data_IF_583143623421
#
_entry.id   IF_583143623421
#
_cell.length_a   1.000
_cell.length_b   1.000
_cell.length_c   1.000
_cell.angle_alpha   90.00
_cell.angle_beta   90.00
_cell.angle_gamma   90.00
#
_symmetry.space_group_name_H-M   'P 1'
#
loop_
_entity.id
_entity.type
_entity.pdbx_description
1 polymer ?
#
# COMPACT_ATOMS: atom_id res chain seq x y z
N UNK A 1 3.68 -58.45 6.47
CA UNK A 1 4.71 -58.92 7.69
C UNK A 1 4.25 -58.09 8.63
N UNK A 2 3.92 -58.32 9.69
CA UNK A 2 2.75 -57.92 11.08
C UNK A 2 3.80 -57.83 12.31
N UNK A 3 3.59 -55.98 12.26
CA UNK A 3 3.75 -56.25 14.25
C UNK A 3 2.69 -55.73 14.91
N UNK A 4 1.97 -56.52 15.75
CA UNK A 4 1.10 -56.10 16.84
C UNK A 4 1.97 -56.00 18.25
N UNK A 5 1.65 -54.94 18.72
CA UNK A 5 2.33 -55.07 19.82
C UNK A 5 1.29 -55.13 21.16
N UNK A 6 1.57 -55.35 22.12
CA UNK A 6 0.36 -56.27 23.24
C UNK A 6 0.20 -55.48 24.27
N UNK A 7 -0.39 -54.67 24.72
CA UNK A 7 -0.92 -53.81 25.82
C UNK A 7 -0.99 -55.14 27.22
N UNK A 8 -0.27 -55.57 27.85
CA UNK A 8 -0.39 -55.76 29.27
C UNK A 8 -0.90 -55.20 30.21
N UNK A 9 -1.90 -55.91 30.48
CA UNK A 9 -3.04 -55.35 32.00
C UNK A 9 -2.17 -55.95 32.87
N UNK A 10 -1.48 -55.52 34.05
CA UNK A 10 -1.34 -56.13 35.40
C UNK A 10 -2.00 -55.71 36.05
N UNK A 11 -3.21 -57.35 36.65
CA UNK A 11 -3.82 -57.46 37.71
C UNK A 11 -3.08 -58.13 38.80
N UNK A 12 -3.71 -56.86 39.83
CA UNK A 12 -3.18 -56.74 41.05
C UNK A 12 -4.54 -57.70 41.87
N UNK A 13 -3.92 -58.79 42.23
CA UNK A 13 -4.44 -59.63 43.48
C UNK A 13 -4.84 -59.25 44.76
N UNK A 14 -5.64 -58.93 44.78
CA UNK A 14 -5.95 -58.29 46.46
C UNK A 14 -6.16 -59.33 47.38
N UNK A 15 -5.45 -60.20 48.11
CA UNK A 15 -5.23 -61.14 48.99
C UNK A 15 -6.54 -60.54 50.25
N UNK A 16 -7.24 -61.31 50.62
CA UNK A 16 -8.63 -62.17 51.58
C UNK A 16 -7.78 -61.78 52.93
N UNK A 17 -7.88 -60.67 53.81
CA UNK A 17 -7.78 -60.94 55.57
C UNK A 17 -8.94 -60.32 56.20
N UNK A 18 -9.57 -60.65 56.90
CA UNK A 18 -10.92 -60.65 57.41
C UNK A 18 -10.23 -59.82 58.94
N UNK A 19 -10.69 -58.58 59.43
CA UNK A 19 -10.73 -57.84 60.44
C UNK A 19 -12.03 -56.99 60.33
N UNK A 20 -12.99 -57.08 60.76
CA UNK A 20 -13.68 -56.19 61.19
C UNK A 20 -13.40 -54.97 61.55
N UNK A 21 -13.83 -53.71 61.05
CA UNK A 21 -13.67 -52.35 62.26
C UNK A 21 -14.47 -51.22 61.39
N UNK A 22 -15.48 -50.84 61.51
CA UNK A 22 -16.65 -50.09 61.00
C UNK A 22 -16.03 -48.65 60.85
N UNK A 23 -15.27 -48.47 60.14
CA UNK A 23 -15.37 -46.87 59.40
C UNK A 23 -16.05 -46.66 58.23
N UNK A 24 -16.85 -45.87 58.56
CA UNK A 24 -17.83 -45.09 56.96
C UNK A 24 -16.90 -44.74 56.01
N UNK A 25 -16.77 -45.14 55.10
CA UNK A 25 -16.71 -44.73 53.85
C UNK A 25 -17.12 -43.67 53.24
N UNK A 26 -16.76 -42.25 53.60
CA UNK A 26 -17.36 -41.24 53.27
C UNK A 26 -16.94 -41.24 51.56
N UNK A 27 -17.81 -40.90 50.48
CA UNK A 27 -17.87 -41.18 49.48
C UNK A 27 -17.68 -39.37 48.80
N UNK A 28 -16.30 -39.20 48.81
CA UNK A 28 -16.27 -38.37 48.39
C UNK A 28 -16.70 -38.30 46.89
N UNK A 29 -17.63 -37.34 46.98
CA UNK A 29 -17.94 -37.41 45.38
C UNK A 29 -17.13 -36.33 45.06
N UNK A 30 -16.05 -36.87 43.66
CA UNK A 30 -15.73 -35.60 43.17
C UNK A 30 -16.35 -35.32 42.36
N UNK A 31 -17.32 -34.01 42.05
CA UNK A 31 -18.07 -33.43 41.01
C UNK A 31 -16.99 -32.53 40.55
N UNK A 32 -16.86 -33.77 39.78
CA UNK A 32 -15.83 -32.81 38.23
C UNK A 32 -16.40 -32.55 37.61
N UNK A 33 -16.99 -30.74 38.17
CA UNK A 33 -17.39 -29.70 37.30
C UNK A 33 -16.26 -29.43 36.03
N UNK A 34 -16.87 -30.11 35.16
CA UNK A 34 -15.87 -29.58 33.98
C UNK A 34 -16.55 -28.37 33.62
N UNK A 35 -15.96 -27.32 33.94
CA UNK A 35 -16.46 -25.89 33.33
C UNK A 35 -16.19 -25.74 32.09
N UNK A 36 -17.25 -26.15 31.43
CA UNK A 36 -16.93 -25.97 29.87
C UNK A 36 -16.72 -24.33 29.65
N UNK A 37 -15.67 -23.83 29.76
CA UNK A 37 -15.59 -22.64 29.13
C UNK A 37 -16.12 -22.68 27.60
N UNK A 38 -17.12 -21.64 27.65
CA UNK A 38 -17.62 -21.16 26.34
C UNK A 38 -16.54 -20.48 25.88
N UNK A 39 -16.16 -20.79 24.53
CA UNK A 39 -15.18 -20.22 23.46
C UNK A 39 -15.70 -19.48 22.11
N UNK A 40 -15.82 -18.24 21.57
CA UNK A 40 -16.55 -17.28 21.05
C UNK A 40 -15.41 -17.52 20.00
N UNK A 41 -16.06 -17.54 18.04
CA UNK A 41 -15.74 -17.28 17.00
C UNK A 41 -15.32 -15.67 16.88
N UNK A 42 -14.29 -15.23 16.15
CA UNK A 42 -14.20 -13.50 16.08
C UNK A 42 -13.83 -13.88 14.34
N UNK A 43 -15.14 -12.89 13.53
CA UNK A 43 -14.95 -12.67 12.53
C UNK A 43 -15.54 -11.56 11.87
N UNK A 44 -15.50 -11.51 10.52
CA UNK A 44 -15.99 -9.42 10.13
C UNK A 44 -16.07 -9.61 8.72
N UNK A 45 -15.88 -8.62 8.16
CA UNK A 45 -15.81 -8.68 6.52
C UNK A 45 -14.73 -7.50 6.30
N UNK A 46 -14.50 -7.93 4.98
CA UNK A 46 -13.44 -6.75 4.22
C UNK A 46 -14.31 -6.42 3.00
N UNK A 47 -14.20 -5.08 2.96
CA UNK A 47 -14.38 -4.56 2.01
C UNK A 47 -13.87 -3.74 1.05
N UNK A 48 -14.33 -3.65 -0.25
CA UNK A 48 -12.77 -2.58 -1.08
C UNK A 48 -11.41 -3.56 -1.20
N UNK A 49 -11.37 -4.96 -0.64
CA UNK A 49 -9.85 -5.61 -0.78
C UNK A 49 -9.34 -5.53 -2.32
N UNK A 50 -8.15 -5.76 -3.24
CA UNK A 50 -7.23 -5.98 -3.70
C UNK A 50 -6.22 -6.16 -3.45
N UNK A 51 -6.09 -7.30 -3.74
CA UNK A 51 -4.54 -8.46 -3.15
C UNK A 51 -5.01 -8.65 -1.74
N UNK A 52 -3.43 -8.74 -1.07
CA UNK A 52 -2.97 -9.60 0.43
C UNK A 52 -3.11 -8.55 1.35
N UNK A 53 -4.02 -8.84 2.23
CA UNK A 53 -4.02 -7.81 3.35
C UNK A 53 -4.07 -9.05 4.55
N UNK A 54 -2.74 -9.07 5.57
CA UNK A 54 -2.74 -9.59 6.59
C UNK A 54 -2.95 -8.87 7.58
N UNK A 55 -4.48 -9.74 8.56
CA UNK A 55 -4.69 -9.56 9.86
C UNK A 55 -4.28 -10.23 11.28
N UNK A 56 -4.28 -9.45 12.17
CA UNK A 56 -3.86 -10.45 13.87
C UNK A 56 -5.05 -9.58 14.42
N UNK A 57 -5.56 -11.02 15.42
CA UNK A 57 -5.94 -10.82 16.81
C UNK A 57 -5.45 -10.70 17.77
N UNK A 58 -5.29 -9.93 19.15
CA UNK A 58 -4.45 -9.87 20.13
C UNK A 58 -2.90 -9.78 19.60
N UNK A 59 -2.63 -9.41 18.54
CA UNK A 59 -1.03 -9.27 18.34
C UNK A 59 -0.55 -11.03 18.08
N UNK A 60 -1.05 -12.11 17.69
CA UNK A 60 -0.84 -13.33 17.60
C UNK A 60 -1.10 -14.36 16.83
N UNK A 61 -2.64 -13.79 16.39
CA UNK A 61 -3.82 -15.16 15.97
C UNK A 61 -3.88 -14.19 14.59
N UNK A 62 -2.96 -14.85 13.32
CA UNK A 62 -2.97 -14.39 12.04
C UNK A 62 -3.60 -14.44 10.83
N UNK A 63 -4.40 -14.12 10.14
CA UNK A 63 -5.05 -14.27 9.08
C UNK A 63 -4.99 -13.62 7.73
N UNK A 64 -4.94 -14.35 6.84
CA UNK A 64 -4.40 -14.04 5.67
C UNK A 64 -6.06 -13.95 4.94
N UNK A 65 -6.41 -12.59 4.25
CA UNK A 65 -7.31 -12.05 3.46
C UNK A 65 -7.01 -12.30 2.32
N UNK A 66 -6.95 -12.56 0.95
CA UNK A 66 -6.75 -12.64 -0.23
C UNK A 66 -8.03 -12.14 -1.69
N UNK A 67 -8.22 -11.44 -1.70
CA UNK A 67 -8.96 -11.03 -2.84
C UNK A 67 -8.66 -10.49 -4.30
N UNK A 68 -8.51 -10.45 -5.64
CA UNK A 68 -8.40 -10.41 -6.45
C UNK A 68 -9.62 -9.76 -7.61
N UNK A 69 -10.79 -9.71 -6.85
CA UNK A 69 -11.88 -8.85 -7.42
C UNK A 69 -12.25 -8.09 -6.50
N UNK A 70 -13.42 -6.83 -6.66
CA UNK A 70 -14.36 -5.57 -5.82
C UNK A 70 -15.15 -6.60 -5.00
N UNK A 71 -15.57 -7.80 -4.92
CA UNK A 71 -16.38 -8.19 -3.85
C UNK A 71 -15.95 -8.39 -2.42
N UNK A 72 -17.02 -8.16 -1.40
CA UNK A 72 -16.93 -8.41 0.13
C UNK A 72 -16.21 -9.42 0.19
N UNK A 73 -15.02 -9.93 1.08
CA UNK A 73 -14.46 -10.87 2.01
C UNK A 73 -14.98 -11.37 3.32
N UNK A 74 -15.81 -12.29 3.63
CA UNK A 74 -15.88 -12.65 4.93
C UNK A 74 -14.33 -13.52 5.29
N UNK A 75 -13.98 -12.76 6.68
CA UNK A 75 -12.83 -13.50 7.44
C UNK A 75 -13.51 -14.25 8.73
N UNK A 76 -12.88 -15.24 9.19
CA UNK A 76 -12.57 -15.75 10.72
C UNK A 76 -11.34 -16.05 11.06
N UNK A 77 -10.62 -15.46 12.22
CA UNK A 77 -9.78 -16.27 13.29
C UNK A 77 -9.95 -17.66 13.28
N UNK A 78 -9.00 -18.18 13.37
CA UNK A 78 -8.59 -19.35 13.74
C UNK A 78 -8.90 -19.75 14.88
N UNK A 79 -8.54 -19.41 15.94
CA UNK A 79 -8.59 -19.27 17.63
C UNK A 79 -10.19 -18.45 18.17
N UNK A 80 -10.70 -19.60 18.37
CA UNK A 80 -11.50 -19.12 19.43
C UNK A 80 -11.41 -18.79 20.76
N UNK A 81 -11.58 -17.38 21.05
CA UNK A 81 -11.34 -16.98 22.34
C UNK A 81 -12.46 -17.06 23.60
N UNK A 82 -12.02 -17.54 25.19
CA UNK A 82 -12.90 -18.08 25.87
C UNK A 82 -13.83 -16.47 26.41
N UNK A 83 -14.87 -16.99 26.91
CA UNK A 83 -16.07 -15.83 27.34
C UNK A 83 -15.44 -14.78 28.16
N UNK A 84 -16.12 -14.02 28.34
CA UNK A 84 -14.75 -12.75 29.07
C UNK A 84 -13.79 -12.24 28.97
N UNK A 85 -13.20 -13.13 27.68
CA UNK A 85 -11.93 -12.61 27.29
C UNK A 85 -11.87 -11.66 25.93
N UNK A 86 -10.55 -10.32 26.08
CA UNK A 86 -10.81 -9.62 25.69
C UNK A 86 -10.29 -9.75 23.60
N UNK A 87 -10.53 -9.18 22.80
CA UNK A 87 -10.05 -9.10 21.40
C UNK A 87 -9.72 -8.04 21.08
N UNK A 88 -8.83 -8.24 20.14
CA UNK A 88 -8.21 -7.05 19.32
C UNK A 88 -7.37 -7.09 17.87
N UNK A 89 -8.07 -6.69 17.53
CA UNK A 89 -7.92 -7.11 15.89
C UNK A 89 -7.51 -5.61 14.99
N UNK A 90 -6.55 -5.96 14.46
CA UNK A 90 -5.96 -5.18 13.88
C UNK A 90 -5.14 -5.02 12.39
N UNK A 91 -4.72 -4.57 11.49
CA UNK A 91 -3.99 -4.72 10.24
C UNK A 91 -2.64 -4.82 10.55
N UNK A 92 -1.75 -6.30 10.33
CA UNK A 92 -0.39 -6.79 10.45
C UNK A 92 0.10 -6.30 8.60
N UNK A 93 -0.28 -6.60 8.10
CA UNK A 93 0.33 -6.20 7.16
C UNK A 93 -0.93 -5.69 5.85
N UNK A 94 -0.70 -4.66 5.10
CA UNK A 94 -1.28 -3.49 4.18
C UNK A 94 -1.23 -4.29 3.09
N UNK A 95 -2.13 -4.32 1.77
CA UNK A 95 -2.10 -4.44 0.57
C UNK A 95 -1.08 -3.32 -0.19
N UNK A 96 -0.39 -3.82 -1.24
CA UNK A 96 0.58 -3.26 -1.84
C UNK A 96 0.23 -1.41 -2.07
N UNK A 97 -1.28 -1.37 -2.92
CA UNK A 97 -1.93 0.05 -3.02
C UNK A 97 -2.77 0.63 -2.29
N UNK A 98 -3.28 0.04 -1.59
CA UNK A 98 -3.99 -0.05 -0.45
C UNK A 98 -4.20 0.38 0.94
N UNK A 99 -4.78 1.54 1.94
CA UNK A 99 -4.68 1.13 2.94
C UNK A 99 -6.21 0.58 3.85
N UNK A 100 -5.72 -0.26 4.50
CA UNK A 100 -6.95 -0.96 5.14
C UNK A 100 -7.42 -0.45 6.32
N UNK A 101 -8.18 0.32 6.97
CA UNK A 101 -8.66 0.29 7.83
C UNK A 101 -9.85 -0.35 9.27
N UNK A 102 -9.79 -0.78 10.23
CA UNK A 102 -10.56 -1.81 10.64
C UNK A 102 -11.39 -1.02 11.72
N UNK A 103 -12.79 -1.34 11.94
CA UNK A 103 -13.76 -0.61 12.56
C UNK A 103 -14.44 -1.86 13.57
N UNK A 104 -15.35 -1.42 14.68
CA UNK A 104 -15.23 -2.27 15.86
C UNK A 104 -14.21 -3.31 16.11
N UNK A 105 -13.19 -2.57 15.70
CA UNK A 105 -11.93 -3.38 16.14
C UNK A 105 -11.26 -4.36 17.42
N UNK A 106 -11.75 -4.02 18.64
CA UNK A 106 -11.99 -4.53 20.14
C UNK A 106 -12.81 -5.09 21.05
N UNK A 107 -13.13 -5.60 21.42
CA UNK A 107 -14.01 -5.45 22.65
C UNK A 107 -13.77 -7.00 24.18
N UNK A 108 -14.73 -7.16 24.82
CA UNK A 108 -14.96 -8.19 25.20
C UNK A 108 -15.97 -9.35 24.40
N UNK A 109 -15.54 -10.85 24.66
CA UNK A 109 -16.56 -11.81 24.24
C UNK A 109 -17.42 -12.25 25.11
N UNK A 110 -18.75 -12.05 24.80
CA UNK A 110 -19.98 -12.89 25.64
C UNK A 110 -20.41 -13.85 24.43
N UNK A 111 -20.52 -13.71 23.16
CA UNK A 111 -20.83 -14.36 22.30
C UNK A 111 -19.98 -14.47 21.00
N UNK A 112 -20.11 -14.68 19.80
CA UNK A 112 -19.62 -15.31 18.73
C UNK A 112 -19.69 -13.39 18.09
N UNK A 113 -18.25 -12.97 17.41
CA UNK A 113 -18.63 -11.76 17.30
C UNK A 113 -18.15 -11.93 15.45
N UNK A 114 -19.11 -10.74 14.84
CA UNK A 114 -18.93 -11.09 13.48
C UNK A 114 -19.26 -9.70 12.66
N UNK A 115 -19.12 -8.49 13.46
CA UNK A 115 -19.51 -6.99 13.01
C UNK A 115 -17.98 -6.19 13.27
N UNK A 116 -17.03 -6.74 13.04
CA UNK A 116 -15.46 -6.19 12.19
C UNK A 116 -16.02 -5.72 10.73
N UNK A 117 -15.40 -4.92 10.75
CA UNK A 117 -15.27 -4.36 9.64
C UNK A 117 -14.45 -3.42 8.72
N UNK A 118 -13.75 -3.79 7.98
CA UNK A 118 -12.60 -3.67 7.25
C UNK A 118 -12.12 -2.90 5.90
N UNK A 119 -12.59 -1.69 5.82
CA UNK A 119 -12.42 -0.66 4.97
C UNK A 119 -11.08 -1.02 4.22
N UNK A 120 -10.94 -1.04 3.08
CA UNK A 120 -9.61 -1.03 2.02
C UNK A 120 -9.54 -0.30 0.89
N UNK A 121 -9.24 1.26 1.05
CA UNK A 121 -9.13 2.27 -0.03
C UNK A 121 -7.96 1.80 -1.09
N UNK A 122 -7.99 2.51 -2.06
CA UNK A 122 -6.56 2.72 -2.85
C UNK A 122 -5.91 4.04 -2.70
N UNK A 123 -4.36 4.04 -2.04
CA UNK A 123 -3.69 4.75 -2.03
C UNK A 123 -3.34 5.51 -3.16
N UNK A 124 -3.60 7.04 -3.01
CA UNK A 124 -3.23 7.79 -4.44
C UNK A 124 -2.28 8.64 -3.99
N UNK A 125 -1.37 9.70 -4.66
CA UNK A 125 -0.50 10.54 -4.41
C UNK A 125 -0.84 11.18 -5.85
N UNK A 126 -0.17 12.27 -5.30
CA UNK A 126 -0.26 13.86 -6.19
C UNK A 126 1.16 13.76 -7.17
N UNK A 127 1.32 13.68 -8.28
CA UNK A 127 2.77 14.58 -9.07
C UNK A 127 2.42 15.58 -9.22
N UNK A 128 3.92 16.53 -8.73
CA UNK A 128 3.86 17.69 -8.91
C UNK A 128 5.44 18.23 -8.95
N UNK A 129 5.66 19.42 -9.36
CA UNK A 129 7.31 20.18 -9.35
C UNK A 129 7.07 21.64 -9.53
N UNK A 130 7.82 21.81 -10.19
CA UNK A 130 9.09 23.30 -10.59
C UNK A 130 9.07 23.82 -12.20
N UNK A 131 8.36 24.80 -12.74
CA UNK A 131 8.55 24.70 -13.82
C UNK A 131 9.93 26.57 -13.50
N UNK A 132 11.28 26.49 -14.20
CA UNK A 132 11.56 27.55 -14.19
C UNK A 132 12.32 27.88 -15.63
N UNK A 133 12.24 29.35 -15.57
CA UNK A 133 12.96 30.12 -17.04
C UNK A 133 12.08 30.31 -18.35
N UNK A 134 10.82 29.71 -17.72
CA UNK A 134 9.93 30.31 -18.77
C UNK A 134 9.33 31.81 -18.97
N UNK A 135 8.70 32.28 -19.71
CA UNK A 135 7.97 33.44 -19.76
C UNK A 135 6.67 32.95 -20.62
N UNK A 136 5.23 33.06 -19.97
CA UNK A 136 4.21 32.43 -20.61
C UNK A 136 4.09 31.26 -19.98
N UNK A 137 3.43 30.27 -20.30
CA UNK A 137 2.66 29.24 -20.18
C UNK A 137 3.21 28.08 -20.77
N UNK A 138 3.19 26.57 -20.42
CA UNK A 138 3.90 25.10 -21.44
C UNK A 138 3.10 24.09 -21.09
N UNK A 139 2.24 23.24 -21.74
CA UNK A 139 1.61 22.19 -21.67
C UNK A 139 2.00 21.01 -20.87
N UNK A 140 2.30 20.79 -19.86
CA UNK A 140 2.82 19.16 -19.35
C UNK A 140 1.70 18.35 -19.64
N UNK A 141 2.27 17.38 -19.76
CA UNK A 141 1.30 15.52 -19.89
C UNK A 141 2.54 14.90 -19.12
N UNK A 142 1.16 14.17 -18.18
CA UNK A 142 1.41 12.88 -17.51
C UNK A 142 0.98 11.76 -17.87
N UNK A 143 1.54 10.69 -18.55
CA UNK A 143 1.47 9.01 -19.00
C UNK A 143 0.42 9.23 -20.32
N UNK A 144 0.65 10.82 -21.28
CA UNK A 144 0.43 10.89 -22.42
C UNK A 144 -1.30 11.13 -22.48
N UNK A 145 -1.73 11.28 -21.38
CA UNK A 145 -3.26 12.01 -21.18
C UNK A 145 -3.56 12.69 -20.47
N UNK A 146 -3.02 12.93 -19.19
CA UNK A 146 -3.36 13.95 -18.77
C UNK A 146 -2.66 15.43 -18.31
N UNK A 147 -3.12 16.33 -19.58
CA UNK A 147 -2.36 17.85 -19.85
C UNK A 147 -2.88 18.56 -19.05
N UNK A 148 -2.03 19.21 -18.65
CA UNK A 148 -1.85 20.53 -17.46
C UNK A 148 -0.96 21.38 -18.13
N UNK A 149 -1.71 22.85 -18.39
CA UNK A 149 -0.94 24.42 -18.89
C UNK A 149 -0.61 24.97 -17.57
N UNK A 150 0.52 25.23 -17.33
CA UNK A 150 1.35 25.77 -16.15
C UNK A 150 2.53 26.98 -16.73
N UNK A 151 2.56 27.65 -16.13
CA UNK A 151 3.68 28.94 -16.09
C UNK A 151 4.92 28.45 -15.32
N UNK A 152 5.68 29.83 -15.03
CA UNK A 152 7.00 29.77 -14.51
C UNK A 152 6.53 29.53 -13.05
N UNK A 153 7.06 28.58 -11.85
CA UNK A 153 6.39 28.59 -10.80
C UNK A 153 6.23 26.94 -10.34
N UNK A 154 5.59 26.55 -8.97
CA UNK A 154 5.21 25.33 -8.51
C UNK A 154 3.95 24.75 -9.94
N UNK A 155 3.57 23.62 -9.42
CA UNK A 155 2.75 23.18 -10.08
C UNK A 155 2.46 21.64 -10.06
N UNK A 156 1.11 21.24 -9.92
CA UNK A 156 0.73 19.96 -9.24
C UNK A 156 -0.80 19.27 -10.53
N UNK A 157 -0.76 17.90 -10.69
CA UNK A 157 -1.51 17.40 -11.43
C UNK A 157 -2.62 17.56 -11.03
N UNK A 158 -3.74 17.73 -11.85
CA UNK A 158 -5.18 17.42 -10.95
C UNK A 158 -5.50 15.54 -10.34
N UNK A 159 -4.83 14.85 -11.67
CA UNK A 159 -5.50 13.45 -11.62
C UNK A 159 -4.18 12.70 -10.69
N UNK A 160 -4.82 12.29 -9.61
CA UNK A 160 -4.12 11.47 -8.92
C UNK A 160 -3.52 10.22 -9.35
N UNK A 161 -2.27 9.52 -8.71
CA UNK A 161 -1.52 8.52 -8.86
C UNK A 161 -1.85 7.02 -8.44
N UNK A 162 -1.94 6.01 -8.28
CA UNK A 162 -2.38 5.10 -7.74
C UNK A 162 -0.96 4.31 -7.11
N UNK A 163 -0.46 4.44 -5.72
CA UNK A 163 0.54 4.02 -5.20
C UNK A 163 1.06 2.75 -6.09
N UNK A 164 2.28 2.84 -6.50
CA UNK A 164 3.08 1.58 -7.34
C UNK A 164 2.77 2.00 -8.90
N UNK A 165 1.97 2.69 -9.44
CA UNK A 165 1.38 2.84 -10.83
C UNK A 165 2.97 4.04 -10.92
N UNK A 166 3.51 3.64 -12.31
CA UNK A 166 3.59 4.33 -12.93
C UNK A 166 3.37 6.18 -13.87
N UNK A 167 4.43 6.96 -13.09
CA UNK A 167 4.15 7.97 -14.05
C UNK A 167 5.39 8.64 -14.78
N UNK A 168 5.15 9.45 -16.14
CA UNK A 168 5.98 9.95 -16.67
C UNK A 168 5.49 11.27 -17.08
N UNK A 169 5.82 12.03 -16.73
CA UNK A 169 5.92 13.79 -16.70
C UNK A 169 6.72 14.13 -18.00
N UNK A 170 6.14 14.79 -18.87
CA UNK A 170 6.78 15.37 -20.12
C UNK A 170 5.93 16.35 -21.06
N UNK A 171 6.95 17.01 -21.36
CA UNK A 171 6.05 18.59 -22.09
C UNK A 171 5.51 18.14 -23.88
N UNK A 172 4.14 18.39 -23.76
CA UNK A 172 3.39 18.11 -24.73
C UNK A 172 3.47 19.29 -25.71
N UNK A 173 4.11 20.20 -25.78
CA UNK A 173 4.01 21.12 -26.33
C UNK A 173 5.29 22.53 -26.11
N UNK A 174 6.26 22.56 -26.46
CA UNK A 174 7.66 23.51 -26.72
C UNK A 174 7.24 24.57 -26.77
N UNK A 175 6.69 25.78 -25.97
CA UNK A 175 6.32 27.03 -26.09
C UNK A 175 7.55 28.27 -26.81
N UNK A 176 7.04 28.76 -27.75
CA UNK A 176 7.62 29.33 -28.90
C UNK A 176 8.25 30.92 -27.81
N UNK A 177 9.61 31.19 -27.98
CA UNK A 177 10.81 30.93 -28.17
C UNK A 177 11.49 30.16 -27.75
N UNK A 178 11.21 29.65 -26.46
CA UNK A 178 11.88 28.35 -25.26
C UNK A 178 11.99 26.99 -26.13
N UNK A 179 12.80 26.42 -25.55
CA UNK A 179 12.68 24.87 -25.21
C UNK A 179 13.01 24.35 -23.71
N UNK A 180 11.89 23.65 -23.66
CA UNK A 180 11.49 22.92 -21.97
C UNK A 180 12.39 21.54 -21.74
N UNK A 181 12.90 21.26 -21.63
CA UNK A 181 13.41 19.92 -20.59
C UNK A 181 12.84 19.43 -19.28
N UNK A 182 12.40 17.75 -18.92
CA UNK A 182 11.66 17.85 -17.73
C UNK A 182 13.00 16.54 -17.14
N UNK A 183 13.24 16.79 -16.04
CA UNK A 183 14.31 15.89 -14.94
C UNK A 183 13.01 15.23 -13.95
N UNK A 184 13.86 14.44 -13.60
CA UNK A 184 13.22 13.97 -12.65
C UNK A 184 11.68 13.39 -13.09
N UNK A 185 11.39 13.15 -13.72
CA UNK A 185 9.89 13.15 -14.86
C UNK A 185 9.31 11.98 -14.63
N UNK A 186 10.20 10.88 -13.96
CA UNK A 186 9.69 9.50 -14.47
C UNK A 186 9.86 9.09 -13.04
N UNK A 187 8.94 7.69 -12.71
CA UNK A 187 8.78 7.11 -11.47
C UNK A 187 7.85 5.91 -11.34
N UNK A 188 7.70 5.45 -9.87
CA UNK A 188 6.86 4.82 -9.52
C UNK A 188 6.22 5.78 -8.48
N UNK A 189 4.93 5.88 -8.47
CA UNK A 189 4.10 6.76 -7.03
C UNK A 189 4.23 5.85 -5.63
N UNK A 190 5.06 6.47 -4.83
CA UNK A 190 5.62 5.88 -3.68
C UNK A 190 4.85 6.75 -2.49
N UNK A 191 5.16 8.10 -2.57
CA UNK A 191 4.33 9.37 -1.86
C UNK A 191 3.87 10.44 -2.51
N UNK A 192 3.84 11.30 -2.23
CA UNK A 192 3.19 12.33 -3.23
C UNK A 192 4.36 13.48 -3.34
N UNK A 193 4.77 13.21 -4.83
CA UNK A 193 6.15 13.70 -5.95
C UNK A 193 5.54 15.01 -5.88
N UNK A 194 6.96 15.60 -5.75
CA UNK A 194 7.35 17.17 -5.87
C UNK A 194 8.16 17.14 -6.23
N UNK A 195 9.45 16.26 -6.51
CA UNK A 195 10.11 16.31 -7.30
C UNK A 195 10.90 16.82 -9.18
N UNK A 196 9.36 16.75 -9.66
CA UNK A 196 9.16 16.75 -11.13
C UNK A 196 9.86 18.29 -11.23
N UNK A 197 11.31 18.56 -12.26
CA UNK A 197 11.64 19.88 -12.60
C UNK A 197 11.65 20.10 -14.05
N UNK A 198 10.94 20.78 -14.05
CA UNK A 198 11.19 21.57 -15.62
C UNK A 198 11.81 22.89 -15.92
N UNK A 199 13.06 22.51 -16.92
CA UNK A 199 13.48 23.60 -16.75
C UNK A 199 13.60 24.13 -18.48
N UNK A 200 13.16 25.74 -18.63
CA UNK A 200 13.21 25.81 -19.93
C UNK A 200 14.12 27.00 -20.11
N UNK A 201 14.80 27.32 -21.47
CA UNK A 201 15.75 28.16 -21.85
C UNK A 201 14.99 28.80 -23.35
N UNK A 202 15.88 29.88 -23.75
CA UNK A 202 15.21 30.14 -24.91
C UNK A 202 16.09 29.59 -25.89
N UNK A 203 15.42 29.43 -27.03
CA UNK A 203 16.03 28.60 -28.21
C UNK A 203 16.85 29.56 -28.77
N UNK A 204 18.17 28.89 -29.00
CA UNK A 204 19.53 29.42 -29.56
C UNK A 204 19.05 29.14 -30.81
N UNK A 205 19.12 29.74 -32.17
CA UNK A 205 19.37 29.85 -33.49
C UNK A 205 21.14 30.21 -33.81
N UNK A 206 21.49 29.07 -34.74
CA UNK A 206 22.62 29.42 -35.48
C UNK A 206 22.57 30.26 -36.74
N UNK A 207 23.24 31.49 -36.83
CA UNK A 207 22.09 32.06 -38.16
C UNK A 207 24.20 31.69 -38.76
N UNK A 208 24.12 30.83 -40.18
CA UNK A 208 25.47 30.93 -40.91
C UNK A 208 24.86 31.23 -42.06
N UNK A 209 25.81 31.19 -43.26
CA UNK A 209 25.65 31.90 -44.70
C UNK A 209 27.30 31.96 -45.10
N UNK A 210 27.06 32.10 -46.49
CA UNK A 210 28.50 32.22 -46.93
C UNK A 210 28.63 33.55 -48.14
N UNK A 211 29.29 34.47 -47.77
CA UNK A 211 29.29 35.84 -48.27
C UNK A 211 30.62 35.24 -49.83
N UNK A 212 30.22 36.03 -50.71
CA UNK A 212 30.83 36.13 -51.94
C UNK A 212 31.18 37.01 -52.66
N UNK A 213 32.34 37.26 -53.38
CA UNK A 213 32.50 38.79 -54.21
C UNK A 213 32.88 39.99 -53.31
N UNK A 214 33.40 39.53 -52.16
CA UNK A 214 33.59 41.09 -51.32
C UNK A 214 35.08 41.97 -52.02
N UNK A 215 35.58 40.63 -52.54
CA UNK A 215 37.17 41.69 -53.03
C UNK A 215 38.02 42.13 -51.90
N UNK A 216 38.45 43.50 -52.06
CA UNK A 216 38.58 44.16 -50.56
C UNK A 216 37.79 45.09 -49.80
N UNK A 217 36.36 44.60 -49.76
CA UNK A 217 35.42 45.35 -48.96
C UNK A 217 34.84 44.40 -47.68
N UNK A 218 34.64 44.85 -46.94
CA UNK A 218 33.89 44.36 -45.73
C UNK A 218 32.42 44.46 -45.92
N UNK A 219 31.49 43.26 -45.58
CA UNK A 219 30.34 43.04 -45.37
C UNK A 219 29.87 43.14 -44.05
N UNK A 220 29.18 44.23 -43.51
CA UNK A 220 28.78 43.93 -42.17
C UNK A 220 27.65 43.63 -41.74
N UNK A 221 26.91 42.65 -41.07
CA UNK A 221 25.57 41.68 -40.60
C UNK A 221 25.11 41.90 -39.54
N UNK A 222 23.97 43.15 -39.48
CA UNK A 222 23.23 42.84 -38.58
C UNK A 222 22.53 42.03 -38.12
N UNK A 223 21.93 41.72 -36.53
CA UNK A 223 21.29 40.65 -36.34
C UNK A 223 21.16 41.33 -35.01
N UNK A 224 19.79 41.44 -34.50
CA UNK A 224 19.34 42.08 -33.19
C UNK A 224 20.24 42.86 -32.36
N UNK A 225 20.62 43.96 -32.88
CA UNK A 225 21.64 45.22 -31.83
C UNK A 225 23.15 44.60 -32.36
N UNK A 226 23.40 43.81 -32.73
CA UNK A 226 24.81 42.55 -32.50
C UNK A 226 25.13 43.02 -34.21
N UNK A 227 26.79 43.51 -34.39
CA UNK A 227 26.88 43.67 -35.90
C UNK A 227 27.84 42.93 -36.30
N UNK A 228 28.31 42.00 -37.58
CA UNK A 228 29.09 41.42 -37.08
C UNK A 228 29.84 41.69 -38.56
N UNK A 229 31.16 41.81 -38.78
CA UNK A 229 32.10 42.67 -39.89
C UNK A 229 32.52 40.71 -40.51
N UNK A 230 32.72 40.95 -42.13
CA UNK A 230 32.86 39.60 -42.68
C UNK A 230 34.37 40.75 -43.59
N UNK A 231 35.17 40.09 -43.60
CA UNK A 231 36.20 40.45 -44.64
C UNK A 231 36.81 39.11 -45.88
#
# INVERSE_FOLDING_TARGET
MSYFQNYHWKLAACSIISILLFVGCAAENEDSSSSSSSSFSISGTVTGLSGVLIIQNNSGDDTVVEQTESEDVIFTFKTNISSGSTYSVSVKLQPNSQTCTVSDASGTTSQNISNITIACTSSSYNISGTVSGLTGSVVLQNNGADDLTVSNGSFSFTNKINKGSAYNVTVKTQPSPFTCSAASNRGLASDNMSSVSIVCAVRAYFLSGTASGLGSTTLGLQFDNETKTLS
#
